data_IF_762912365131
#
_entry.id   IF_762912365131
#
_cell.length_a   1.000
_cell.length_b   1.000
_cell.length_c   1.000
_cell.angle_alpha   90.00
_cell.angle_beta   90.00
_cell.angle_gamma   90.00
#
_symmetry.space_group_name_H-M   'P 1'
#
loop_
_entity.id
_entity.type
_entity.pdbx_description
1 polymer ?
#
# COMPACT_ATOMS: atom_id res chain seq x y z
N UNK A 1 2.50 26.69 -24.31
CA UNK A 1 3.96 25.72 -23.55
C UNK A 1 3.16 24.78 -22.22
N UNK A 2 2.66 25.35 -21.45
CA UNK A 2 2.13 24.93 -20.95
C UNK A 2 1.06 23.33 -20.93
N UNK A 3 0.58 23.23 -21.81
CA UNK A 3 -0.31 22.45 -22.80
C UNK A 3 0.48 21.01 -22.79
N UNK A 4 1.86 21.81 -23.62
CA UNK A 4 2.44 20.65 -24.38
C UNK A 4 3.44 19.78 -23.33
N UNK A 5 3.74 20.63 -22.29
CA UNK A 5 4.69 20.44 -20.88
C UNK A 5 3.55 18.68 -20.34
N UNK A 6 2.15 19.02 -20.03
CA UNK A 6 1.37 18.24 -19.44
C UNK A 6 1.23 17.17 -20.67
N UNK A 7 0.97 17.21 -21.73
CA UNK A 7 0.69 16.10 -22.37
C UNK A 7 1.70 14.88 -22.95
N UNK A 8 3.40 15.63 -22.41
CA UNK A 8 4.48 14.97 -22.68
C UNK A 8 4.89 14.77 -21.58
N UNK A 9 4.95 15.29 -20.33
CA UNK A 9 5.38 14.77 -18.93
C UNK A 9 4.51 14.04 -18.21
N UNK A 10 3.50 14.28 -18.09
CA UNK A 10 2.12 12.86 -17.43
C UNK A 10 2.36 12.17 -18.11
N UNK A 11 2.32 11.51 -19.46
CA UNK A 11 2.64 10.13 -20.27
C UNK A 11 4.35 9.42 -19.43
N UNK A 12 5.19 10.09 -19.42
CA UNK A 12 6.28 9.64 -19.03
C UNK A 12 6.24 9.53 -17.59
N UNK A 13 6.00 9.81 -16.36
CA UNK A 13 5.38 9.83 -15.35
C UNK A 13 4.82 8.62 -14.67
N UNK A 14 3.54 8.47 -15.77
CA UNK A 14 2.90 7.25 -15.68
C UNK A 14 3.67 6.02 -16.44
N UNK A 15 4.35 6.06 -17.31
CA UNK A 15 5.52 5.16 -17.74
C UNK A 15 6.50 4.87 -17.10
N UNK A 16 7.23 6.05 -16.18
CA UNK A 16 8.06 5.76 -15.06
C UNK A 16 7.67 4.58 -14.16
N UNK A 17 6.50 5.27 -13.57
CA UNK A 17 5.58 4.08 -12.37
C UNK A 17 5.38 3.02 -12.84
N UNK A 18 4.75 2.71 -14.13
CA UNK A 18 4.41 1.46 -14.69
C UNK A 18 5.58 0.77 -14.72
N UNK A 19 7.09 1.57 -15.18
CA UNK A 19 8.09 0.76 -15.60
C UNK A 19 8.72 0.03 -13.97
N UNK A 20 9.01 0.88 -12.78
CA UNK A 20 9.06 0.84 -11.46
C UNK A 20 8.46 -0.64 -10.88
N UNK A 21 6.66 -0.43 -11.60
CA UNK A 21 5.71 -1.64 -10.48
C UNK A 21 6.23 -2.52 -11.57
N UNK A 22 6.83 -2.57 -12.77
CA UNK A 22 6.58 -3.84 -13.93
C UNK A 22 8.46 -4.48 -13.42
N UNK A 23 9.86 -3.84 -12.80
CA UNK A 23 10.52 -4.12 -12.56
C UNK A 23 10.59 -4.82 -11.38
N UNK A 24 9.33 -4.18 -9.76
CA UNK A 24 9.29 -5.15 -9.16
C UNK A 24 8.68 -6.48 -9.22
N UNK A 25 7.73 -6.48 -10.41
CA UNK A 25 7.03 -7.87 -10.89
C UNK A 25 7.93 -8.97 -11.42
N UNK A 26 8.60 -8.29 -12.16
CA UNK A 26 9.48 -9.40 -12.93
C UNK A 26 10.62 -9.89 -11.82
N UNK A 27 11.12 -9.97 -10.73
CA UNK A 27 11.61 -10.67 -9.64
C UNK A 27 10.35 -12.15 -9.12
N UNK A 28 9.03 -11.59 -9.29
CA UNK A 28 8.42 -12.71 -8.81
C UNK A 28 7.54 -13.84 -9.80
N UNK A 29 8.80 -15.05 -9.82
CA UNK A 29 8.08 -15.70 -10.68
C UNK A 29 6.50 -15.67 -10.46
N UNK A 30 5.79 -15.60 -11.79
CA UNK A 30 4.13 -15.62 -12.29
C UNK A 30 3.61 -16.94 -11.66
N UNK A 31 3.02 -17.62 -10.46
CA UNK A 31 2.67 -18.80 -10.31
C UNK A 31 0.99 -18.14 -10.39
N UNK A 32 0.52 -18.96 -11.06
CA UNK A 32 -0.82 -18.56 -11.77
C UNK A 32 -2.34 -18.84 -10.79
N UNK A 33 -2.15 -18.42 -9.42
CA UNK A 33 -3.26 -18.40 -8.70
C UNK A 33 -3.45 -17.84 -6.98
N UNK A 34 -2.44 -17.10 -7.23
CA UNK A 34 -2.06 -15.63 -6.08
C UNK A 34 -3.52 -14.78 -6.37
N UNK A 35 -4.66 -14.90 -5.56
CA UNK A 35 -5.79 -13.72 -5.54
C UNK A 35 -4.99 -12.68 -4.56
N UNK A 36 -4.92 -11.87 -5.54
CA UNK A 36 -4.62 -10.46 -5.07
C UNK A 36 -5.57 -9.64 -4.60
N UNK A 37 -5.17 -9.05 -3.11
CA UNK A 37 -6.14 -7.81 -2.76
C UNK A 37 -5.55 -6.46 -1.99
N UNK A 38 -6.55 -6.06 -2.45
CA UNK A 38 -5.88 -4.45 -2.20
C UNK A 38 -5.98 -3.98 -0.62
N UNK A 39 -4.97 -3.55 -0.36
CA UNK A 39 -4.38 -2.95 1.17
C UNK A 39 -5.62 -1.70 1.50
N UNK A 40 -6.27 -1.64 2.44
CA UNK A 40 -7.40 -0.44 3.08
C UNK A 40 -6.18 0.62 2.77
N UNK A 41 -5.17 1.02 3.21
CA UNK A 41 -4.46 2.47 3.89
C UNK A 41 -3.64 2.31 2.79
N UNK A 42 -3.13 2.02 1.88
CA UNK A 42 -2.05 2.97 1.01
C UNK A 42 -2.24 2.08 -0.26
N UNK A 43 -3.51 1.31 -0.56
CA UNK A 43 -4.14 0.89 -1.62
C UNK A 43 -3.36 0.27 -2.98
N UNK A 44 -2.37 -0.40 -2.29
CA UNK A 44 -1.44 -1.42 -2.96
C UNK A 44 -2.17 -2.76 -2.69
N UNK A 45 -1.91 -3.53 -4.09
CA UNK A 45 -1.97 -5.05 -4.22
C UNK A 45 -1.19 -5.48 -3.58
N UNK A 46 -1.14 -6.75 -2.48
CA UNK A 46 -0.34 -7.93 -2.06
C UNK A 46 -1.33 -9.37 -2.01
N UNK A 47 -0.19 -10.46 -2.38
CA UNK A 47 -0.85 -11.68 -2.20
C UNK A 47 -1.60 -11.98 -1.09
N UNK A 48 -3.09 -12.32 -0.78
CA UNK A 48 -3.60 -12.80 0.64
C UNK A 48 -3.35 -13.39 1.53
N UNK A 49 -1.98 -13.79 1.32
CA UNK A 49 -1.05 -14.22 2.82
C UNK A 49 -0.18 -13.37 3.52
N UNK A 50 -0.03 -12.67 2.68
CA UNK A 50 0.56 -10.94 2.98
C UNK A 50 0.23 -10.28 3.91
N UNK A 51 -1.02 -10.10 3.64
CA UNK A 51 -2.47 -9.55 3.72
C UNK A 51 -2.81 -9.88 5.08
N UNK A 52 -3.41 -8.79 6.05
CA UNK A 52 -3.71 -9.24 7.40
C UNK A 52 -5.50 -8.49 7.44
N UNK A 53 -6.31 -9.62 7.57
CA UNK A 53 -8.01 -9.34 7.83
C UNK A 53 -7.91 -8.59 9.07
N UNK A 54 -8.66 -7.82 9.45
CA UNK A 54 -9.58 -7.56 10.73
C UNK A 54 -10.66 -7.20 10.93
N UNK A 55 -11.19 -6.97 11.85
CA UNK A 55 -12.85 -6.55 11.91
C UNK A 55 -12.57 -5.00 12.68
N UNK A 56 -12.73 -3.98 12.22
CA UNK A 56 -12.43 -3.03 12.84
C UNK A 56 -14.42 -2.19 12.94
N UNK A 57 -14.48 -2.20 14.03
CA UNK A 57 -15.53 -1.52 15.01
C UNK A 57 -17.26 -2.40 14.79
N UNK A 58 -17.81 -1.77 15.38
CA UNK A 58 -19.44 -2.86 15.84
C UNK A 58 -20.10 -3.43 15.19
N UNK A 59 -19.84 -2.61 13.74
CA UNK A 59 -20.46 -3.28 12.38
C UNK A 59 -19.56 -4.26 11.12
N UNK A 60 -18.88 -5.27 11.92
CA UNK A 60 -18.70 -6.27 11.80
C UNK A 60 -17.53 -6.11 10.15
N UNK A 61 -17.28 -4.91 10.15
CA UNK A 61 -16.54 -4.71 8.58
C UNK A 61 -14.83 -5.53 8.89
N UNK A 62 -14.77 -6.02 7.76
CA UNK A 62 -13.71 -6.51 7.59
C UNK A 62 -12.41 -5.65 6.72
N UNK A 63 -11.66 -5.08 7.20
CA UNK A 63 -10.74 -4.68 6.30
C UNK A 63 -9.64 -5.58 5.97
N UNK A 64 -8.65 -5.01 5.16
CA UNK A 64 -7.41 -6.47 4.79
C UNK A 64 -6.33 -4.74 4.67
N UNK A 65 -4.91 -5.59 5.47
CA UNK A 65 -4.20 -4.25 5.74
C UNK A 65 -2.60 -5.61 5.62
N UNK A 66 -1.25 -4.10 4.92
CA UNK A 66 -0.24 -5.26 4.57
C UNK A 66 0.79 -4.97 5.77
N UNK A 67 1.31 -5.97 6.08
CA UNK A 67 2.36 -5.82 6.96
C UNK A 67 2.67 -4.20 7.67
N UNK A 68 3.29 -3.64 6.42
CA UNK A 68 4.18 -2.25 6.25
C UNK A 68 3.36 -1.33 7.24
N UNK A 69 2.08 -1.63 6.65
CA UNK A 69 1.12 -0.15 7.19
C UNK A 69 0.13 -0.68 8.63
N UNK A 70 0.86 -1.78 8.75
CA UNK A 70 0.41 -1.85 10.41
C UNK A 70 1.64 -1.45 11.49
N UNK A 71 2.91 -2.25 10.83
CA UNK A 71 3.96 -1.69 11.77
C UNK A 71 3.90 -0.23 11.88
N UNK A 72 3.76 0.82 10.68
CA UNK A 72 3.78 2.27 11.31
C UNK A 72 2.63 2.64 12.07
N UNK A 73 1.38 2.22 11.37
CA UNK A 73 0.36 2.50 12.65
C UNK A 73 0.36 2.24 13.97
N UNK A 74 1.27 0.41 14.25
CA UNK A 74 1.86 0.97 15.63
C UNK A 74 2.88 1.51 16.21
N UNK A 75 3.94 2.16 15.24
CA UNK A 75 5.19 2.70 15.66
C UNK A 75 4.49 4.45 15.90
N UNK A 76 3.22 4.83 15.09
CA UNK A 76 2.35 6.03 15.37
C UNK A 76 1.98 6.08 16.60
N UNK A 77 1.30 5.23 16.86
CA UNK A 77 0.56 4.83 18.64
C UNK A 77 1.34 4.89 19.52
N UNK A 78 2.43 4.03 19.32
CA UNK A 78 3.37 4.07 20.85
C UNK A 78 4.39 5.30 20.96
N UNK A 79 4.26 6.14 19.72
CA UNK A 79 5.19 7.09 19.79
C UNK A 79 3.49 8.22 20.29
N UNK A 80 2.77 8.47 20.36
CA UNK A 80 1.60 8.89 20.91
C UNK A 80 1.81 8.66 22.41
N UNK A 81 1.53 7.33 22.50
CA UNK A 81 1.85 7.06 24.22
C UNK A 81 2.71 7.46 25.12
N UNK A 82 4.03 7.50 24.06
CA UNK A 82 5.31 7.79 24.54
C UNK A 82 5.49 9.57 24.98
N UNK A 83 4.76 10.20 24.28
CA UNK A 83 4.26 11.52 24.40
C UNK A 83 3.66 12.06 25.70
N UNK A 84 2.41 11.04 26.04
CA UNK A 84 1.79 11.51 26.82
C UNK A 84 1.91 11.11 27.94
N UNK A 85 2.90 10.15 27.97
CA UNK A 85 3.49 9.65 29.36
C UNK A 85 5.08 9.95 29.91
N UNK A 86 5.38 11.56 29.14
CA UNK A 86 6.64 12.23 29.46
C UNK A 86 5.78 13.30 30.39
N UNK A 87 5.87 13.14 32.26
CA UNK A 87 6.13 14.23 33.48
C UNK A 87 7.02 14.97 32.86
#
# INVERSE_FOLDING_TARGET
>A
MFFVFCIFIIPLTVLVILLLSTKQKNNTEITPTEINRECAICYDEYPIAELLEKEIGDYGKKYVFCGNCIETLYHDYKNKISFESGE
#
